data_IF_464027516213
#
_entry.id   IF_464027516213
#
_cell.length_a   1.000
_cell.length_b   1.000
_cell.length_c   1.000
_cell.angle_alpha   90.00
_cell.angle_beta   90.00
_cell.angle_gamma   90.00
#
_symmetry.space_group_name_H-M   'P 1'
#
loop_
_entity.id
_entity.type
_entity.pdbx_description
1 polymer ?
#
# COMPACT_ATOMS: atom_id res chain seq x y z
N UNK A 1 15.80 -34.08 -78.81
CA UNK A 1 15.29 -32.71 -78.16
C UNK A 1 15.54 -33.11 -76.29
N UNK A 2 16.17 -32.67 -75.89
CA UNK A 2 16.73 -32.84 -74.53
C UNK A 2 15.63 -31.66 -73.64
N UNK A 3 15.33 -32.50 -72.86
CA UNK A 3 14.74 -31.86 -71.86
C UNK A 3 15.65 -31.42 -70.63
N UNK A 4 16.01 -30.33 -70.32
CA UNK A 4 16.39 -30.00 -68.87
C UNK A 4 15.85 -29.62 -67.85
N UNK A 5 15.79 -30.56 -66.63
CA UNK A 5 15.02 -30.30 -65.78
C UNK A 5 15.50 -29.02 -64.86
N UNK A 6 15.59 -28.02 -64.56
CA UNK A 6 15.51 -27.31 -63.20
C UNK A 6 15.00 -27.32 -62.34
N UNK A 7 15.83 -27.78 -61.04
CA UNK A 7 15.69 -28.23 -59.89
C UNK A 7 15.88 -27.29 -58.91
N UNK A 8 14.87 -26.08 -58.68
CA UNK A 8 14.99 -25.13 -57.90
C UNK A 8 14.41 -25.56 -56.44
N UNK A 9 15.49 -25.58 -55.51
CA UNK A 9 15.48 -26.31 -54.26
C UNK A 9 14.98 -24.90 -53.41
N UNK A 10 13.66 -25.03 -52.62
CA UNK A 10 13.03 -24.04 -51.83
C UNK A 10 13.32 -24.21 -50.48
N UNK A 11 14.52 -23.67 -50.03
CA UNK A 11 14.75 -23.59 -48.79
C UNK A 11 14.20 -22.57 -47.81
N UNK A 12 12.93 -23.10 -47.20
CA UNK A 12 11.87 -22.97 -46.37
C UNK A 12 12.02 -22.88 -44.81
N UNK A 13 12.69 -21.80 -44.29
CA UNK A 13 12.98 -21.04 -43.04
C UNK A 13 11.89 -20.55 -42.49
N UNK A 14 11.59 -21.67 -41.65
CA UNK A 14 10.42 -21.90 -40.83
C UNK A 14 11.23 -21.18 -39.15
N UNK A 15 10.54 -19.48 -39.00
CA UNK A 15 11.00 -18.87 -38.04
C UNK A 15 9.89 -19.48 -36.66
N UNK A 16 10.18 -20.29 -35.58
CA UNK A 16 9.27 -20.76 -34.68
C UNK A 16 9.39 -19.47 -33.53
N UNK A 17 8.26 -19.15 -33.76
CA UNK A 17 8.03 -17.69 -32.18
C UNK A 17 7.83 -18.52 -31.43
N UNK A 18 8.49 -18.46 -30.67
CA UNK A 18 8.58 -19.31 -28.57
C UNK A 18 7.56 -18.09 -27.81
N UNK A 19 6.85 -18.54 -27.50
CA UNK A 19 5.55 -17.54 -26.82
C UNK A 19 6.59 -17.27 -25.65
N UNK A 20 6.57 -15.50 -25.40
CA UNK A 20 7.07 -15.30 -24.01
C UNK A 20 5.87 -15.38 -22.94
N UNK A 21 6.18 -15.86 -22.46
CA UNK A 21 5.17 -16.34 -20.56
C UNK A 21 5.78 -14.80 -20.16
N UNK A 22 5.06 -14.33 -19.90
CA UNK A 22 5.12 -13.38 -19.05
C UNK A 22 5.70 -13.50 -17.77
N UNK A 23 6.20 -13.85 -17.16
CA UNK A 23 6.83 -14.84 -15.95
C UNK A 23 6.12 -13.20 -14.64
N UNK A 24 4.88 -13.49 -14.19
CA UNK A 24 5.08 -12.16 -13.05
C UNK A 24 5.84 -12.80 -11.93
N UNK A 25 7.00 -12.03 -11.83
CA UNK A 25 7.71 -12.91 -10.59
C UNK A 25 6.94 -12.94 -9.56
N UNK A 26 6.65 -14.05 -9.21
CA UNK A 26 6.11 -14.06 -7.79
C UNK A 26 6.47 -14.89 -6.57
N UNK A 27 8.11 -13.63 -6.14
CA UNK A 27 8.88 -13.47 -4.80
C UNK A 27 9.06 -12.43 -4.46
N UNK A 28 8.73 -11.35 -4.84
CA UNK A 28 9.37 -9.84 -4.05
C UNK A 28 8.03 -8.80 -4.08
N UNK A 29 6.70 -9.38 -4.02
CA UNK A 29 5.56 -8.65 -4.29
C UNK A 29 5.17 -7.73 -2.70
N UNK A 30 5.17 -6.64 -2.72
CA UNK A 30 4.54 -5.81 -1.41
C UNK A 30 3.30 -6.17 -1.62
N UNK A 31 2.27 -6.54 -0.03
CA UNK A 31 1.17 -6.65 -0.21
C UNK A 31 0.77 -6.22 0.73
N UNK A 32 -0.98 -5.38 0.82
CA UNK A 32 -1.35 -5.16 2.07
C UNK A 32 -2.33 -6.23 2.64
N UNK A 33 -2.50 -6.81 3.68
CA UNK A 33 -3.35 -8.03 4.19
C UNK A 33 -4.16 -7.54 4.79
N UNK A 34 -5.35 -7.84 5.36
CA UNK A 34 -5.88 -8.33 6.92
C UNK A 34 -5.65 -9.35 7.58
N UNK A 35 -4.76 -9.28 8.69
CA UNK A 35 -4.72 -10.85 9.59
C UNK A 35 -5.19 -10.41 10.70
N UNK A 36 -5.03 -11.04 12.16
CA UNK A 36 -5.14 -10.97 13.37
C UNK A 36 -3.96 -11.19 14.35
N UNK A 37 -3.79 -10.13 14.92
CA UNK A 37 -2.49 -9.93 15.62
C UNK A 37 -2.65 -9.84 17.22
N UNK A 38 -1.70 -9.97 17.92
CA UNK A 38 -2.18 -9.73 19.69
C UNK A 38 -1.59 -8.57 19.80
N UNK A 39 -2.99 -7.46 20.39
CA UNK A 39 -2.55 -6.06 20.77
C UNK A 39 -1.95 -6.12 21.88
N UNK A 40 -0.71 -4.94 21.72
CA UNK A 40 0.01 -5.02 22.56
C UNK A 40 -0.36 -5.04 24.04
N UNK A 41 -1.08 -3.93 23.87
CA UNK A 41 -1.14 -3.98 25.92
C UNK A 41 -2.30 -4.88 26.59
N UNK A 42 -3.87 -5.11 25.68
CA UNK A 42 -4.51 -6.43 26.38
C UNK A 42 -4.21 -7.86 26.34
N UNK A 43 -3.12 -8.20 24.89
CA UNK A 43 -2.64 -9.26 24.84
C UNK A 43 -3.74 -10.40 24.03
N UNK A 44 -5.04 -9.61 23.75
CA UNK A 44 -6.38 -9.91 22.78
C UNK A 44 -5.50 -10.10 21.28
N UNK A 45 -6.14 -11.14 20.52
CA UNK A 45 -6.57 -10.97 19.40
C UNK A 45 -7.39 -9.95 18.84
N UNK A 46 -6.77 -9.19 17.25
CA UNK A 46 -7.23 -8.03 17.05
C UNK A 46 -6.85 -8.31 15.48
N UNK A 47 -8.19 -7.77 14.92
CA UNK A 47 -7.87 -7.75 13.27
C UNK A 47 -7.00 -6.41 13.04
N UNK A 48 -6.21 -6.60 11.98
CA UNK A 48 -4.76 -5.81 12.01
C UNK A 48 -4.46 -6.15 10.52
N UNK A 49 -4.81 -4.52 9.61
CA UNK A 49 -3.64 -4.41 8.48
C UNK A 49 -2.72 -4.46 8.38
N UNK A 50 -1.92 -5.18 8.06
CA UNK A 50 -0.88 -5.58 7.70
C UNK A 50 0.35 -4.96 6.48
N UNK A 51 1.25 -4.92 6.15
CA UNK A 51 2.25 -4.72 5.16
C UNK A 51 3.15 -5.80 5.40
N UNK A 52 2.64 -6.61 3.43
CA UNK A 52 3.74 -7.92 4.21
C UNK A 52 4.87 -7.29 2.80
N UNK A 53 5.74 -7.57 3.08
CA UNK A 53 6.89 -7.55 1.65
C UNK A 53 8.03 -8.66 2.47
N UNK A 54 9.21 -8.89 0.79
CA UNK A 54 10.11 -10.19 1.17
C UNK A 54 10.44 -10.19 2.49
N UNK A 55 11.19 -9.09 3.08
CA UNK A 55 11.31 -8.83 4.75
C UNK A 55 10.39 -9.30 5.97
N UNK A 56 9.40 -9.63 5.91
CA UNK A 56 8.48 -10.05 6.51
C UNK A 56 6.91 -8.98 7.02
N UNK A 57 6.31 -9.67 7.79
CA UNK A 57 5.07 -8.45 7.88
C UNK A 57 5.15 -7.43 9.07
N UNK A 58 4.95 -6.23 8.87
CA UNK A 58 4.66 -5.08 9.66
C UNK A 58 3.33 -4.67 9.63
N UNK A 59 2.88 -4.61 11.18
CA UNK A 59 1.60 -4.15 11.83
C UNK A 59 1.55 -2.66 11.64
N UNK A 60 0.44 -2.46 10.56
CA UNK A 60 0.21 -1.11 10.55
C UNK A 60 -1.12 -0.43 11.77
N UNK A 61 -1.83 -1.13 11.56
CA UNK A 61 -3.26 -0.59 12.48
C UNK A 61 -3.76 -1.57 13.23
N UNK A 62 -4.62 -1.40 14.14
CA UNK A 62 -5.32 -2.64 14.68
C UNK A 62 -6.34 -1.86 14.85
N UNK A 63 -7.85 -2.80 14.66
CA UNK A 63 -8.57 -2.62 14.80
C UNK A 63 -9.75 -3.62 15.83
N UNK A 64 -9.98 -2.86 17.26
CA UNK A 64 -10.33 -3.19 18.02
C UNK A 64 -11.76 -2.91 18.34
N UNK A 65 -12.67 -2.24 17.91
CA UNK A 65 -13.96 -1.70 17.97
C UNK A 65 -15.06 -1.34 16.63
N UNK A 66 -16.11 -1.64 16.89
CA UNK A 66 -17.25 -1.04 15.98
C UNK A 66 -17.31 0.08 15.73
N UNK A 67 -16.84 0.72 14.38
CA UNK A 67 -17.24 2.26 14.21
C UNK A 67 -17.69 2.43 13.20
N UNK A 68 -18.68 3.04 12.90
CA UNK A 68 -20.05 3.94 11.83
C UNK A 68 -20.49 2.43 11.40
N UNK A 69 -20.80 1.22 12.18
CA UNK A 69 -22.12 0.49 11.82
C UNK A 69 -20.84 -0.90 11.03
N UNK A 70 -19.36 -0.36 11.00
CA UNK A 70 -18.44 -1.51 10.33
C UNK A 70 -17.68 -2.43 11.53
N UNK A 71 -17.98 -3.47 11.57
CA UNK A 71 -17.61 -4.50 12.42
C UNK A 71 -15.62 -4.28 12.07
N UNK A 72 -14.48 -4.50 13.21
CA UNK A 72 -13.57 -4.26 12.82
C UNK A 72 -12.73 -5.28 12.10
N UNK A 73 -12.95 -6.62 11.88
CA UNK A 73 -12.83 -7.62 10.13
C UNK A 73 -13.11 -6.68 9.35
N UNK A 74 -14.28 -6.53 9.09
CA UNK A 74 -14.44 -5.70 7.94
C UNK A 74 -14.06 -4.45 7.54
N UNK A 75 -13.81 -3.51 8.55
CA UNK A 75 -12.65 -2.44 8.97
C UNK A 75 -11.07 -2.68 8.54
N UNK A 76 -10.95 -3.51 8.75
CA UNK A 76 -9.71 -4.68 8.46
C UNK A 76 -9.16 -4.50 7.08
N UNK A 77 -10.27 -5.60 6.34
CA UNK A 77 -10.09 -5.94 5.00
C UNK A 77 -10.32 -4.40 3.85
N UNK A 78 -11.37 -3.93 4.31
CA UNK A 78 -11.30 -2.37 3.59
C UNK A 78 -10.61 -1.69 3.58
N UNK A 79 -9.56 -1.54 4.62
CA UNK A 79 -8.52 -0.82 4.78
C UNK A 79 -7.63 -1.05 4.10
N UNK A 80 -7.15 -2.36 4.42
CA UNK A 80 -6.14 -3.30 3.72
C UNK A 80 -6.35 -3.51 1.70
N UNK A 81 -7.53 -3.47 1.55
CA UNK A 81 -7.73 -3.05 0.17
C UNK A 81 -7.61 -1.68 -0.63
N UNK A 82 -7.95 -0.97 0.50
CA UNK A 82 -7.60 0.59 0.18
C UNK A 82 -5.93 1.33 0.33
N UNK A 83 -4.99 0.09 1.15
CA UNK A 83 -3.65 0.42 0.55
C UNK A 83 -3.54 -0.45 -0.37
N UNK A 84 -3.79 -1.00 -1.02
CA UNK A 84 -3.96 -1.93 -1.84
C UNK A 84 -3.62 -1.26 -3.14
N UNK A 85 -4.65 -0.60 -2.79
CA UNK A 85 -5.22 0.06 -4.28
C UNK A 85 -4.59 1.82 -4.63
N UNK A 86 -4.38 2.07 -3.62
CA UNK A 86 -2.88 3.36 -3.36
C UNK A 86 -1.92 2.85 -3.83
N UNK A 87 -1.05 1.19 -3.39
CA UNK A 87 0.17 1.12 -3.77
C UNK A 87 0.45 0.87 -5.38
N UNK A 88 -0.96 -0.12 -6.02
CA UNK A 88 -1.07 -0.17 -7.35
C UNK A 88 -1.06 0.79 -8.23
N UNK A 89 -1.73 1.81 -7.60
CA UNK A 89 -2.10 3.19 -8.52
C UNK A 89 -0.83 3.76 -8.68
N UNK A 90 0.18 3.94 -7.53
CA UNK A 90 1.52 4.68 -7.57
C UNK A 90 0.99 5.40 -6.50
N UNK A 91 0.10 6.01 -5.73
CA UNK A 91 -0.55 6.98 -4.92
C UNK A 91 -0.32 6.78 -3.59
N UNK A 92 0.56 5.72 -3.25
CA UNK A 92 1.07 5.51 -1.93
C UNK A 92 2.08 5.82 -1.89
N UNK A 93 2.88 7.70 -1.97
CA UNK A 93 4.16 7.97 -1.65
C UNK A 93 4.07 8.66 -0.40
N UNK A 94 3.31 9.41 -0.13
CA UNK A 94 3.04 9.87 1.24
C UNK A 94 1.72 9.99 1.72
N UNK A 95 1.50 9.56 2.94
CA UNK A 95 0.33 9.11 4.05
C UNK A 95 0.23 10.57 4.77
N UNK A 96 -1.01 11.10 4.25
CA UNK A 96 -1.49 12.36 5.12
C UNK A 96 -3.06 12.96 5.38
N UNK A 97 -3.73 13.75 6.00
CA UNK A 97 -4.94 13.87 6.93
C UNK A 97 -5.01 14.96 5.89
N UNK A 98 -7.00 14.81 5.69
CA UNK A 98 -7.50 15.63 4.61
C UNK A 98 -8.92 15.45 5.34
N UNK A 99 -10.12 16.49 4.38
CA UNK A 99 -11.59 16.20 4.97
C UNK A 99 -12.01 15.87 3.58
N UNK A 100 -12.58 14.62 3.86
CA UNK A 100 -13.07 14.17 2.29
C UNK A 100 -14.62 13.90 3.05
N UNK A 101 -15.44 14.71 2.42
CA UNK A 101 -17.40 14.86 2.34
C UNK A 101 -17.97 15.06 3.76
N UNK A 102 -16.73 16.19 4.12
CA UNK A 102 -17.37 16.32 5.72
C UNK A 102 -16.51 15.51 6.66
N UNK A 103 -15.77 14.49 6.49
CA UNK A 103 -15.69 13.50 7.48
C UNK A 103 -14.34 13.60 7.41
N UNK A 104 -13.08 13.75 8.63
CA UNK A 104 -11.47 13.25 8.94
C UNK A 104 -11.58 12.06 8.51
N UNK A 105 -10.43 12.08 7.86
CA UNK A 105 -9.44 11.02 7.12
C UNK A 105 -7.89 10.81 6.59
N UNK A 106 -7.39 9.52 6.83
CA UNK A 106 -6.28 9.73 6.42
C UNK A 106 -5.98 9.14 4.70
N UNK A 107 -5.53 9.55 4.07
CA UNK A 107 -5.01 9.86 2.38
C UNK A 107 -3.89 9.09 2.17
N UNK A 108 -3.45 8.26 1.05
CA UNK A 108 -2.60 8.43 0.21
C UNK A 108 -2.21 9.72 -0.91
N UNK A 109 -1.05 10.18 -1.24
CA UNK A 109 -0.86 11.34 -2.29
C UNK A 109 0.52 10.89 -2.64
N UNK A 110 0.38 11.34 -4.14
CA UNK A 110 1.97 11.12 -4.75
C UNK A 110 2.76 12.13 -4.41
N UNK A 111 2.53 13.13 -4.15
CA UNK A 111 3.26 14.76 -3.57
C UNK A 111 2.73 15.12 -2.71
N UNK A 112 3.68 15.68 -2.27
CA UNK A 112 3.60 16.73 -0.67
C UNK A 112 3.02 18.13 -1.25
N UNK A 113 1.67 17.98 -1.23
CA UNK A 113 0.70 19.22 -1.54
C UNK A 113 -0.44 18.19 -2.39
N UNK A 114 -0.16 17.42 -2.96
CA UNK A 114 -1.83 16.72 -3.89
C UNK A 114 -2.61 16.33 -3.17
N UNK A 115 -3.98 16.27 -3.58
CA UNK A 115 -5.46 16.30 -3.25
C UNK A 115 -5.06 14.64 -2.87
N UNK A 116 -5.96 14.34 -2.17
CA UNK A 116 -6.43 12.81 -1.67
C UNK A 116 -6.71 11.93 -2.98
N UNK A 117 -5.63 11.15 -3.27
CA UNK A 117 -5.61 10.66 -4.37
C UNK A 117 -6.35 9.18 -4.20
N UNK A 118 -6.67 8.19 -2.66
CA UNK A 118 -7.02 7.27 -2.11
C UNK A 118 -7.16 7.41 -1.05
N UNK A 119 -8.53 7.60 -0.50
CA UNK A 119 -8.65 7.35 0.94
C UNK A 119 -8.57 6.27 1.54
N UNK A 120 -7.49 6.08 2.71
CA UNK A 120 -7.19 4.70 3.07
C UNK A 120 -7.84 4.51 3.82
N UNK A 121 -8.22 5.42 5.09
CA UNK A 121 -9.65 4.87 6.14
C UNK A 121 -10.11 6.48 6.84
N UNK A 122 -11.63 6.21 7.16
CA UNK A 122 -11.78 7.36 7.67
C UNK A 122 -12.01 6.95 9.07
N UNK A 123 -11.57 8.79 9.80
CA UNK A 123 -11.47 8.58 11.41
C UNK A 123 -12.77 8.96 11.83
N UNK A 124 -12.43 8.49 13.30
CA UNK A 124 -13.58 7.92 14.25
C UNK A 124 -14.00 10.34 14.23
N UNK A 125 -15.22 10.40 14.57
CA UNK A 125 -15.94 11.74 14.30
C UNK A 125 -14.99 12.66 15.66
N UNK A 126 -14.59 12.51 16.85
CA UNK A 126 -14.10 12.91 17.96
C UNK A 126 -12.06 12.96 17.44
N UNK A 127 -11.50 12.13 16.94
CA UNK A 127 -10.46 12.04 16.53
C UNK A 127 -9.61 13.24 15.88
N UNK A 128 -8.89 13.49 16.45
CA UNK A 128 -7.93 14.84 15.63
C UNK A 128 -6.87 14.16 14.62
N UNK A 129 -6.75 14.32 13.02
CA UNK A 129 -6.35 13.68 12.46
C UNK A 129 -5.05 13.76 12.06
N UNK A 130 -4.49 14.84 12.79
CA UNK A 130 -2.69 15.21 13.48
C UNK A 130 -2.16 14.16 13.94
N UNK A 131 -2.90 13.86 15.45
CA UNK A 131 -2.58 13.27 16.56
C UNK A 131 -2.63 11.88 15.98
N UNK A 132 -3.49 11.17 15.18
CA UNK A 132 -3.63 9.62 14.22
C UNK A 132 -2.15 9.74 13.42
N UNK A 133 -1.75 10.96 12.68
CA UNK A 133 -0.56 10.78 11.75
C UNK A 133 0.11 10.37 12.61
N UNK A 134 0.80 11.40 14.17
CA UNK A 134 1.87 11.28 14.42
C UNK A 134 2.13 9.92 15.22
N UNK A 135 1.11 9.55 15.21
CA UNK A 135 1.29 8.24 15.60
C UNK A 135 1.20 7.33 15.03
N UNK A 136 0.88 6.89 13.48
CA UNK A 136 1.15 6.07 12.50
C UNK A 136 2.70 6.56 12.23
N UNK A 137 3.22 7.65 12.43
CA UNK A 137 4.61 7.95 12.02
C UNK A 137 5.43 7.20 12.92
N UNK A 138 5.10 7.76 14.46
CA UNK A 138 6.14 7.32 15.35
C UNK A 138 6.03 5.56 15.42
N UNK A 139 4.82 4.56 14.90
CA UNK A 139 4.87 3.38 14.68
C UNK A 139 5.27 2.63 13.04
N UNK A 140 5.27 3.41 12.44
CA UNK A 140 5.80 2.86 11.42
C UNK A 140 7.44 3.81 11.04
N UNK A 141 7.92 4.58 11.46
CA UNK A 141 9.10 5.38 11.00
C UNK A 141 9.99 4.96 12.24
N UNK A 142 9.66 5.05 13.33
CA UNK A 142 10.30 5.11 15.14
C UNK A 142 10.92 6.76 15.07
N UNK A 143 10.50 7.58 14.32
CA UNK A 143 10.72 8.67 14.53
C UNK A 143 10.25 9.72 13.53
N UNK A 144 10.65 11.49 13.53
CA UNK A 144 10.11 12.17 12.64
C UNK A 144 10.88 12.57 11.42
N UNK A 145 10.38 11.46 10.65
CA UNK A 145 10.72 11.45 8.82
C UNK A 145 9.52 12.24 8.65
N UNK A 146 9.39 13.37 8.63
CA UNK A 146 8.20 13.98 8.10
C UNK A 146 8.57 15.14 7.03
N UNK A 147 7.29 15.05 5.67
CA UNK A 147 7.81 16.12 4.96
C UNK A 147 7.16 17.35 4.97
N UNK A 148 7.44 18.47 4.24
CA UNK A 148 7.28 19.44 4.18
C UNK A 148 5.94 19.71 4.87
N UNK A 149 5.81 20.83 5.64
CA UNK A 149 4.09 20.74 6.39
C UNK A 149 3.75 22.40 5.50
N UNK A 150 2.23 22.13 4.71
CA UNK A 150 1.66 23.17 4.17
C UNK A 150 0.95 23.78 4.93
N UNK A 151 1.29 25.11 5.04
CA UNK A 151 0.03 26.13 6.25
C UNK A 151 -1.24 26.82 5.13
N UNK A 152 -0.73 26.52 4.25
CA UNK A 152 -2.00 27.64 3.24
C UNK A 152 -3.28 26.97 2.83
N UNK A 153 -3.58 25.91 3.59
CA UNK A 153 -5.13 25.22 3.32
C UNK A 153 -5.47 24.75 4.25
N UNK A 154 -6.49 25.14 5.12
CA UNK A 154 -7.68 23.83 6.12
C UNK A 154 -7.04 23.81 7.35
N UNK A 155 -7.15 22.62 7.79
CA UNK A 155 -6.62 21.58 9.16
C UNK A 155 -5.12 21.79 8.60
N UNK A 156 -4.40 22.13 9.61
CA UNK A 156 -2.52 21.62 9.00
C UNK A 156 -2.65 20.08 8.64
N UNK A 157 -1.69 20.25 7.66
CA UNK A 157 -1.40 18.98 6.71
C UNK A 157 -0.07 18.31 7.69
N UNK A 158 -0.09 16.63 7.89
CA UNK A 158 1.08 16.29 8.43
C UNK A 158 1.67 14.87 6.87
N UNK A 159 2.75 15.19 6.64
CA UNK A 159 3.06 13.93 5.43
C UNK A 159 3.86 12.80 5.93
N UNK A 160 3.66 11.39 5.80
CA UNK A 160 4.84 10.47 6.39
C UNK A 160 4.99 10.18 5.00
N UNK A 161 6.59 9.74 4.86
CA UNK A 161 6.87 9.46 3.74
C UNK A 161 7.26 7.68 3.46
N UNK A 162 6.37 7.31 3.47
CA UNK A 162 6.02 5.82 3.46
C UNK A 162 6.92 4.53 3.00
N UNK A 163 7.72 5.21 1.58
CA UNK A 163 8.44 4.43 0.61
C UNK A 163 9.49 4.25 2.03
N UNK A 164 9.80 4.49 2.97
CA UNK A 164 11.09 4.29 3.66
C UNK A 164 10.51 3.31 4.29
N UNK A 165 9.34 3.04 5.51
CA UNK A 165 8.91 2.10 5.65
C UNK A 165 8.81 0.77 4.70
N UNK A 166 8.11 0.53 3.92
CA UNK A 166 8.20 -0.08 2.48
C UNK A 166 9.58 -0.49 2.57
N UNK A 167 11.01 -0.16 2.69
CA UNK A 167 12.31 -0.38 2.41
C UNK A 167 12.82 -1.13 3.94
N UNK A 168 12.15 -0.59 5.19
CA UNK A 168 12.71 -0.80 6.58
C UNK A 168 12.96 -2.93 6.67
N UNK A 169 13.50 -3.14 6.88
CA UNK A 169 13.53 -4.92 7.43
C UNK A 169 12.87 -5.30 8.27
N UNK A 170 11.78 -6.27 8.98
CA UNK A 170 11.19 -6.58 10.17
C UNK A 170 12.19 -6.38 11.31
N UNK A 171 12.00 -5.41 12.52
CA UNK A 171 13.14 -5.60 13.93
C UNK A 171 12.50 -6.79 13.96
N UNK A 172 13.76 -7.71 14.11
CA UNK A 172 13.76 -9.09 15.06
C UNK A 172 13.95 -8.78 16.44
N UNK A 173 13.23 -8.58 17.19
CA UNK A 173 12.84 -8.32 18.81
C UNK A 173 13.81 -9.96 18.98
N UNK A 174 14.67 -9.52 19.36
CA UNK A 174 15.87 -10.46 20.04
C UNK A 174 15.01 -10.27 21.30
#
# INVERSE_FOLDING_TARGET
MRLALLTTLFLTTTLAATPVSAQKDANNQVSFICATSRHSQSQKRVSTTFLWTPNGKKAMVNWTSVLAGYAPEERCQKVSENFQVAFNNGSLNYVTNAVQNGSKVICSVRSSDGACDTVLFTLRPKDNSRDILKQLNQLWLGTATTGPIQQSSGEAKFYIDIRQFLNTPTSNKV
#
